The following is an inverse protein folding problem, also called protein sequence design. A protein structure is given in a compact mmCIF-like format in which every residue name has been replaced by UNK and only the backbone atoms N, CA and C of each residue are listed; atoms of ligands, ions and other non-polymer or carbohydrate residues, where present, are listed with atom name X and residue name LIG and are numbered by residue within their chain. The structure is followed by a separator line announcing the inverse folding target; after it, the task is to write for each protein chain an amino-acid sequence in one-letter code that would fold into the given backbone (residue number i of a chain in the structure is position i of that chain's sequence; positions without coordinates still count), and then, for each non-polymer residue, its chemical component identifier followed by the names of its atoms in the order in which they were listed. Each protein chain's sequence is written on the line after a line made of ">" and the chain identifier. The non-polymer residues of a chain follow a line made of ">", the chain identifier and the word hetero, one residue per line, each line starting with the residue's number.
data_IF_820866888639
#
_entry.id   IF_820866888639
#
_cell.length_a   1.000
_cell.length_b   1.000
_cell.length_c   1.000
_cell.angle_alpha   90.00
_cell.angle_beta   90.00
_cell.angle_gamma   90.00
#
_symmetry.space_group_name_H-M   'P 1'
#
loop_
_entity.id
_entity.type
_entity.pdbx_description
1 polymer ?
#
# COMPACT_ATOMS: atom_id res chain seq x y z
N UNK A 1 7.51 20.60 17.71
CA UNK A 1 7.37 18.91 18.43
C UNK A 1 6.88 18.45 16.83
N UNK A 2 7.95 18.34 16.13
CA UNK A 2 7.65 17.08 15.04
C UNK A 2 8.93 16.59 15.09
N UNK A 3 9.65 15.35 15.57
CA UNK A 3 10.62 14.46 15.05
C UNK A 3 10.26 14.09 14.10
N UNK A 4 11.23 14.21 12.94
CA UNK A 4 10.96 13.36 11.57
C UNK A 4 12.09 12.36 12.22
N UNK A 5 11.37 11.05 12.24
CA UNK A 5 12.05 9.49 12.63
C UNK A 5 13.68 9.60 11.58
N UNK A 6 14.39 10.56 11.88
CA UNK A 6 15.82 9.76 10.96
C UNK A 6 16.44 8.64 11.13
N UNK A 7 15.75 7.77 10.07
CA UNK A 7 16.26 6.39 10.33
C UNK A 7 17.73 6.44 9.64
N UNK A 8 18.49 6.55 11.05
CA UNK A 8 20.11 6.35 10.89
C UNK A 8 20.30 5.17 10.44
N UNK A 9 20.17 4.50 8.89
CA UNK A 9 21.43 3.45 8.77
C UNK A 9 22.31 3.44 8.88
N UNK A 10 23.16 2.55 9.58
CA UNK A 10 24.50 2.19 10.37
C UNK A 10 25.35 1.94 8.29
N UNK A 11 26.19 2.05 8.42
CA UNK A 11 27.37 2.35 7.24
C UNK A 11 27.62 0.91 7.31
N UNK A 12 26.79 0.09 6.31
CA UNK A 12 27.39 -1.61 6.01
C UNK A 12 27.89 -1.47 4.64
N UNK A 13 29.64 -1.26 4.79
CA UNK A 13 29.98 -1.38 3.58
C UNK A 13 30.42 -2.94 3.09
N UNK A 14 29.38 -2.79 1.86
CA UNK A 14 29.61 -4.37 1.06
C UNK A 14 29.43 -5.49 1.33
N UNK A 15 27.98 -5.32 0.37
CA UNK A 15 27.41 -7.01 -0.37
C UNK A 15 26.22 -6.64 -0.77
N UNK A 16 25.38 -6.11 -1.43
CA UNK A 16 24.05 -5.79 -1.77
C UNK A 16 23.60 -5.19 -3.49
N UNK A 17 24.97 -4.96 -3.71
CA UNK A 17 24.69 -4.45 -4.98
C UNK A 17 24.22 -5.41 -6.11
N UNK A 18 22.90 -6.11 -5.84
CA UNK A 18 22.12 -6.26 -6.93
C UNK A 18 21.61 -5.13 -7.76
N UNK A 19 22.11 -4.60 -8.71
CA UNK A 19 21.48 -3.56 -9.80
C UNK A 19 20.63 -2.49 -8.98
N UNK A 20 21.37 -1.80 -7.92
CA UNK A 20 21.67 -0.49 -7.53
C UNK A 20 20.56 -0.06 -6.93
N UNK A 21 19.14 -0.04 -6.80
CA UNK A 21 18.22 0.53 -5.88
C UNK A 21 18.83 0.29 -4.78
N UNK A 22 18.92 1.52 -4.00
CA UNK A 22 19.35 1.50 -2.50
C UNK A 22 18.32 1.17 -2.22
N UNK A 23 18.36 0.54 -0.78
CA UNK A 23 17.30 0.53 -0.47
C UNK A 23 16.05 1.02 0.52
N UNK A 24 16.56 2.08 0.91
CA UNK A 24 15.57 3.44 1.18
C UNK A 24 15.08 4.23 -0.10
N UNK A 25 15.69 4.43 -0.81
CA UNK A 25 15.04 4.49 -2.37
C UNK A 25 13.65 3.23 -2.34
N UNK A 26 14.30 2.22 -2.56
CA UNK A 26 13.16 1.14 -2.83
C UNK A 26 12.01 1.05 -2.02
N UNK A 27 12.31 1.52 -0.98
CA UNK A 27 11.16 1.65 0.32
C UNK A 27 10.31 2.99 -0.18
N UNK A 28 10.63 3.69 -0.57
CA UNK A 28 10.22 5.09 -0.79
C UNK A 28 9.61 4.98 -1.79
N UNK A 29 10.50 4.19 -3.01
CA UNK A 29 8.88 4.21 -4.15
C UNK A 29 7.41 3.48 -4.05
N UNK A 30 8.33 2.12 -3.15
CA UNK A 30 6.97 1.67 -2.54
C UNK A 30 6.36 2.08 -2.11
N UNK A 31 6.33 2.95 -1.22
CA UNK A 31 5.36 3.86 -0.12
C UNK A 31 4.90 4.83 -1.17
N UNK A 32 5.39 5.41 -2.03
CA UNK A 32 4.72 6.34 -3.04
C UNK A 32 3.90 5.60 -3.87
N UNK A 33 4.11 4.45 -4.48
CA UNK A 33 3.11 3.89 -5.58
C UNK A 33 1.79 3.22 -4.49
N UNK A 34 1.96 2.80 -3.03
CA UNK A 34 0.98 2.44 -2.28
C UNK A 34 -0.09 3.62 -2.24
N UNK A 35 0.31 5.37 -1.70
CA UNK A 35 -0.08 6.32 -1.22
C UNK A 35 -0.97 6.39 -2.85
N UNK A 36 -0.04 6.33 -3.91
CA UNK A 36 -1.15 6.91 -5.26
C UNK A 36 -2.09 5.59 -5.61
N UNK A 37 -2.00 4.50 -5.40
CA UNK A 37 -3.14 3.63 -5.41
C UNK A 37 -4.12 3.28 -4.42
N UNK A 38 -3.82 3.74 -3.31
CA UNK A 38 -4.80 3.91 -1.80
C UNK A 38 -5.89 4.06 -1.66
N UNK A 39 -6.58 4.88 -3.01
CA UNK A 39 -7.70 5.41 -3.40
C UNK A 39 -8.67 4.46 -3.89
N UNK A 40 -7.65 3.98 -4.66
CA UNK A 40 -8.43 2.89 -5.66
C UNK A 40 -8.34 1.45 -5.03
N UNK A 41 -8.03 1.34 -3.97
CA UNK A 41 -7.79 -0.04 -3.06
C UNK A 41 -9.55 -0.28 -2.54
N UNK A 42 -10.42 -0.95 -3.33
CA UNK A 42 -12.36 -1.31 -2.62
C UNK A 42 -11.64 -2.02 -1.25
N UNK A 43 -10.66 -2.57 -0.55
CA UNK A 43 -10.41 -3.18 0.66
C UNK A 43 -9.63 -1.80 1.58
N UNK A 44 -9.30 -0.54 1.29
CA UNK A 44 -8.81 0.37 2.29
C UNK A 44 -9.81 1.50 2.03
N UNK A 45 -10.81 1.95 1.11
CA UNK A 45 -11.57 2.46 0.44
C UNK A 45 -12.99 2.10 1.57
N UNK A 46 -13.05 0.91 1.39
CA UNK A 46 -14.62 0.06 1.23
C UNK A 46 -15.42 0.76 -0.12
N UNK A 47 -16.63 -0.25 -0.10
CA UNK A 47 -16.97 0.12 -1.31
C UNK A 47 -18.41 0.02 -0.69
N UNK A 48 -19.21 0.36 -2.02
CA UNK A 48 -20.64 0.16 -2.03
C UNK A 48 -21.35 -0.78 -1.68
N UNK A 49 -22.68 -1.59 -1.25
CA UNK A 49 -23.28 -2.33 -1.52
C UNK A 49 -23.48 -3.15 -2.75
N UNK A 50 -23.79 -2.39 -3.70
CA UNK A 50 -24.09 -2.45 -4.91
C UNK A 50 -23.11 -2.37 -5.84
N UNK A 51 -21.82 -2.04 -5.69
CA UNK A 51 -20.87 -2.05 -6.45
C UNK A 51 -19.67 -3.32 -6.05
N UNK A 52 -20.06 -4.01 -4.84
CA UNK A 52 -19.34 -5.35 -4.32
C UNK A 52 -19.85 -6.29 -4.85
N UNK A 53 -18.85 -6.54 -5.36
CA UNK A 53 -19.08 -8.17 -6.82
C UNK A 53 -19.27 -9.00 -5.69
N UNK A 54 -18.59 -9.39 -4.10
CA UNK A 54 -18.56 -10.59 -3.43
C UNK A 54 -20.27 -10.40 -2.57
N UNK A 55 -20.92 -9.59 -2.92
CA UNK A 55 -22.18 -9.38 -2.32
C UNK A 55 -23.24 -10.59 -2.87
N UNK A 56 -23.94 -10.96 -1.98
CA UNK A 56 -25.11 -11.91 -2.27
C UNK A 56 -26.02 -11.38 -3.04
N UNK A 57 -26.59 -11.69 -4.11
CA UNK A 57 -27.91 -10.90 -5.18
C UNK A 57 -29.09 -11.22 -3.73
N UNK A 58 -30.09 -9.81 -3.57
CA UNK A 58 -30.89 -10.30 -2.67
C UNK A 58 -31.84 -10.77 -3.34
N UNK A 59 -32.07 -11.70 -4.08
CA UNK A 59 -33.21 -12.32 -3.83
C UNK A 59 -34.70 -11.77 -3.14
N UNK A 60 -35.65 -11.27 -3.84
CA UNK A 60 -36.49 -10.69 -2.56
C UNK A 60 -37.50 -11.76 -3.61
N UNK A 61 -37.43 -12.97 -2.24
CA UNK A 61 -38.58 -13.68 -2.26
C UNK A 61 -39.78 -13.12 -2.39
N UNK A 62 -40.58 -13.13 -3.03
CA UNK A 62 -41.97 -12.99 -2.98
C UNK A 62 -42.39 -14.36 -2.08
N UNK A 63 -43.01 -13.90 -0.51
CA UNK A 63 -43.92 -14.75 0.16
C UNK A 63 -45.33 -14.27 0.08
#
# INVERSE_FOLDING_TARGET
>A
HSAAVELRFPHVSGKYLLNGARVSQAAADLKQFCLQNAQHDPLLTGVSSSTNPFRPQKVCSFL
#
